data_IF_188792977593
#
_entry.id   IF_188792977593
#
_cell.length_a   1.000
_cell.length_b   1.000
_cell.length_c   1.000
_cell.angle_alpha   90.00
_cell.angle_beta   90.00
_cell.angle_gamma   90.00
#
_symmetry.space_group_name_H-M   'P 1'
#
loop_
_entity.id
_entity.type
_entity.pdbx_description
1 polymer ?
#
# COMPACT_ATOMS: atom_id res chain seq x y z
N UNK A 1 -19.70 5.06 12.46
CA UNK A 1 -20.21 4.06 12.56
C UNK A 1 -20.93 3.83 13.77
N UNK A 2 -22.16 5.00 14.02
CA UNK A 2 -22.68 4.90 15.57
C UNK A 2 -24.47 5.60 14.70
N UNK A 3 -25.04 4.74 13.93
CA UNK A 3 -26.33 5.26 13.23
C UNK A 3 -27.59 3.99 13.05
N UNK A 4 -27.26 2.94 14.00
CA UNK A 4 -27.64 1.91 13.35
C UNK A 4 -29.08 1.32 15.08
N UNK A 5 -28.56 1.66 16.03
CA UNK A 5 -28.70 0.96 17.34
C UNK A 5 -30.60 1.68 17.80
N UNK A 6 -31.02 2.42 17.10
CA UNK A 6 -32.15 3.04 17.40
C UNK A 6 -33.46 2.46 16.93
N UNK A 7 -33.41 1.53 15.71
CA UNK A 7 -34.66 0.48 15.25
C UNK A 7 -35.41 -0.34 16.15
N UNK A 8 -34.39 -1.09 16.79
CA UNK A 8 -35.14 -2.06 17.57
C UNK A 8 -36.07 -2.38 19.10
N UNK A 9 -36.23 -1.42 19.62
CA UNK A 9 -36.70 -0.93 20.77
C UNK A 9 -38.23 -0.94 20.55
N UNK A 10 -38.67 -0.51 19.34
CA UNK A 10 -40.12 -0.27 19.18
C UNK A 10 -41.27 -1.76 18.76
N UNK A 11 -40.40 -2.79 18.24
CA UNK A 11 -40.82 -3.44 18.07
C UNK A 11 -41.28 -4.64 19.56
N UNK A 12 -41.09 -4.53 20.21
CA UNK A 12 -41.61 -5.40 21.50
C UNK A 12 -42.29 -4.80 21.91
N UNK A 13 -43.25 -4.01 22.10
CA UNK A 13 -44.33 -3.73 22.78
C UNK A 13 -46.13 -4.16 22.64
N UNK A 14 -46.14 -4.73 21.36
CA UNK A 14 -47.26 -5.15 21.18
C UNK A 14 -47.63 -6.41 21.31
N UNK A 15 -47.12 -7.33 21.64
CA UNK A 15 -47.27 -8.78 21.65
C UNK A 15 -47.78 -9.37 22.83
N UNK A 16 -47.83 -8.43 24.46
CA UNK A 16 -47.95 -9.22 25.66
C UNK A 16 -49.83 -8.96 25.90
N UNK A 17 -50.22 -10.14 25.93
CA UNK A 17 -51.65 -10.60 27.03
C UNK A 17 -52.25 -10.06 26.35
N UNK A 18 -53.23 -11.43 25.10
CA UNK A 18 -53.74 -12.53 25.58
C UNK A 18 -55.39 -12.61 25.97
N UNK A 19 -56.32 -13.32 25.30
CA UNK A 19 -57.57 -13.33 25.63
C UNK A 19 -57.62 -14.06 26.64
N UNK A 20 -58.18 -14.15 27.89
CA UNK A 20 -58.46 -14.68 28.65
C UNK A 20 -59.66 -15.25 29.02
N UNK A 21 -60.21 -16.49 27.56
CA UNK A 21 -61.61 -17.48 28.31
C UNK A 21 -61.53 -17.79 29.55
N UNK A 22 -62.53 -17.69 30.57
CA UNK A 22 -62.74 -18.65 31.25
C UNK A 22 -64.36 -18.74 31.43
N UNK A 23 -64.75 -19.99 30.94
CA UNK A 23 -66.29 -20.53 30.86
C UNK A 23 -66.39 -20.91 32.88
N UNK A 24 -67.28 -20.23 33.54
CA UNK A 24 -67.80 -21.39 34.15
C UNK A 24 -69.28 -20.84 34.67
N UNK A 25 -70.12 -21.90 34.65
CA UNK A 25 -71.58 -21.38 35.02
C UNK A 25 -72.21 -20.99 36.55
N UNK A 26 -72.83 -20.33 36.51
CA UNK A 26 -74.60 -21.13 37.25
C UNK A 26 -75.41 -19.76 37.44
N UNK A 27 -76.48 -20.19 37.37
CA UNK A 27 -77.46 -19.54 37.72
C UNK A 27 -78.36 -18.05 37.87
N UNK A 28 -79.37 -17.83 36.72
CA UNK A 28 -80.56 -16.85 37.06
C UNK A 28 -80.36 -15.92 38.05
N UNK A 29 -80.57 -14.73 36.92
CA UNK A 29 -81.48 -13.43 37.29
C UNK A 29 -82.12 -12.79 36.34
N UNK A 30 -83.46 -12.98 35.64
CA UNK A 30 -83.50 -11.31 35.11
C UNK A 30 -82.95 -10.89 33.81
N UNK A 31 -82.84 -11.06 32.42
CA UNK A 31 -82.72 -9.72 31.71
C UNK A 31 -83.12 -8.74 31.53
N UNK A 32 -82.13 -7.37 31.66
CA UNK A 32 -82.18 -6.27 31.88
C UNK A 32 -82.11 -6.01 30.58
N UNK A 33 -83.27 -4.59 30.15
CA UNK A 33 -83.27 -4.31 28.08
C UNK A 33 -82.18 -3.47 28.00
N UNK A 34 -80.61 -3.72 28.46
CA UNK A 34 -79.73 -3.41 28.20
C UNK A 34 -78.80 -3.45 27.17
N UNK A 35 -79.79 -3.88 26.19
CA UNK A 35 -79.58 -4.26 24.82
C UNK A 35 -79.31 -3.81 23.90
N UNK A 36 -79.86 -2.39 23.54
CA UNK A 36 -79.86 -1.60 22.10
C UNK A 36 -78.81 -0.45 22.46
N UNK A 37 -78.55 0.30 23.35
CA UNK A 37 -77.49 1.31 23.51
C UNK A 37 -76.57 1.10 23.69
N UNK A 38 -75.57 -0.46 24.14
CA UNK A 38 -74.89 -0.78 24.62
C UNK A 38 -74.48 -1.28 23.30
N UNK A 39 -75.16 -2.04 22.00
CA UNK A 39 -75.14 -2.62 21.57
C UNK A 39 -74.56 -1.49 20.27
N UNK A 40 -75.52 -0.63 20.11
CA UNK A 40 -75.17 1.04 18.92
C UNK A 40 -73.70 1.45 19.40
N UNK A 41 -73.52 1.62 20.45
CA UNK A 41 -72.09 2.46 20.87
C UNK A 41 -70.98 1.13 20.57
N UNK A 42 -71.35 0.02 20.67
CA UNK A 42 -69.94 -0.98 20.90
C UNK A 42 -69.73 -1.27 19.16
N UNK A 43 -70.90 -1.25 18.16
CA UNK A 43 -71.09 -1.30 17.45
C UNK A 43 -70.42 0.19 16.48
N UNK A 44 -71.00 1.31 16.93
CA UNK A 44 -69.71 2.31 16.35
C UNK A 44 -68.05 2.14 16.65
N UNK A 45 -68.24 1.83 18.20
CA UNK A 45 -66.40 1.62 18.05
C UNK A 45 -65.87 0.97 17.30
N UNK A 46 -66.68 0.01 17.32
CA UNK A 46 -66.35 -1.20 16.11
C UNK A 46 -65.83 -0.73 14.89
N UNK A 47 -66.28 0.41 14.47
CA UNK A 47 -66.79 0.87 12.81
C UNK A 47 -65.09 1.65 12.99
N UNK A 48 -65.34 2.39 13.88
CA UNK A 48 -63.94 3.67 14.26
C UNK A 48 -62.63 2.89 14.04
N UNK A 49 -62.70 1.62 14.98
CA UNK A 49 -61.54 0.59 15.11
C UNK A 49 -60.84 0.32 13.76
N UNK A 50 -62.22 -0.48 13.00
CA UNK A 50 -61.97 -0.80 11.93
C UNK A 50 -61.68 0.65 10.47
N UNK A 51 -62.11 1.30 10.93
CA UNK A 51 -61.44 2.80 9.84
C UNK A 51 -60.46 3.14 10.42
N UNK A 52 -60.25 3.14 11.49
CA UNK A 52 -58.62 3.69 11.73
C UNK A 52 -57.44 2.65 11.69
N UNK A 53 -57.86 1.22 11.28
CA UNK A 53 -57.20 0.18 11.49
C UNK A 53 -56.90 -0.15 9.68
N UNK A 54 -58.08 0.05 8.79
CA UNK A 54 -57.80 0.07 7.79
C UNK A 54 -56.88 1.22 7.03
N UNK A 55 -56.88 2.63 7.90
CA UNK A 55 -56.11 3.47 7.91
C UNK A 55 -54.80 3.99 7.91
N UNK A 56 -54.51 3.17 9.48
CA UNK A 56 -52.97 2.19 9.54
C UNK A 56 -52.15 1.31 8.14
N UNK A 57 -52.99 0.56 8.03
CA UNK A 57 -52.51 -0.61 7.02
C UNK A 57 -52.67 0.25 5.58
N UNK A 58 -53.22 1.17 5.12
CA UNK A 58 -52.94 2.30 3.96
C UNK A 58 -51.77 2.82 4.19
N UNK A 59 -51.49 3.38 5.25
CA UNK A 59 -50.12 3.94 5.62
C UNK A 59 -49.05 3.19 5.55
N UNK A 60 -49.00 1.79 6.68
CA UNK A 60 -48.04 0.96 5.93
C UNK A 60 -47.91 0.63 4.97
N UNK A 61 -48.86 0.26 4.18
CA UNK A 61 -48.35 -0.25 2.73
C UNK A 61 -48.04 0.82 1.75
N UNK A 62 -48.18 2.24 2.43
CA UNK A 62 -47.47 3.05 1.21
C UNK A 62 -46.38 3.42 1.61
N UNK A 63 -45.69 3.32 3.06
CA UNK A 63 -44.35 3.59 3.84
C UNK A 63 -43.76 2.67 3.35
N UNK A 64 -43.94 1.01 3.13
CA UNK A 64 -43.16 -0.43 2.83
C UNK A 64 -43.53 0.07 1.58
N UNK A 65 -43.84 0.51 0.53
CA UNK A 65 -43.97 0.65 -1.21
C UNK A 65 -42.42 1.71 -1.11
N UNK A 66 -42.72 3.14 -0.92
CA UNK A 66 -41.84 4.05 -0.95
C UNK A 66 -40.29 2.78 -0.34
N UNK A 67 -40.25 2.53 0.82
CA UNK A 67 -38.88 1.82 1.42
C UNK A 67 -38.29 0.88 0.29
N UNK A 68 -39.67 0.25 -0.11
CA UNK A 68 -38.74 -0.53 -1.56
C UNK A 68 -38.18 -0.18 -2.37
N UNK A 69 -38.74 0.99 -2.80
CA UNK A 69 -38.24 1.36 -4.09
C UNK A 69 -37.22 2.36 -3.76
N UNK A 70 -36.78 2.57 -2.93
CA UNK A 70 -35.72 3.34 -2.18
C UNK A 70 -34.46 2.36 -2.12
N UNK A 71 -34.77 1.66 -1.62
CA UNK A 71 -33.78 0.03 -1.40
C UNK A 71 -33.65 -0.83 -2.90
N UNK A 72 -34.23 -0.40 -3.84
CA UNK A 72 -34.42 -0.82 -5.14
C UNK A 72 -33.49 -0.34 -5.81
N UNK A 73 -33.75 1.61 -5.64
CA UNK A 73 -32.75 2.58 -6.37
C UNK A 73 -31.54 3.01 -5.59
N UNK A 74 -31.21 2.72 -4.55
CA UNK A 74 -30.04 2.35 -3.73
C UNK A 74 -29.31 1.23 -4.34
N UNK A 75 -29.55 0.12 -4.30
CA UNK A 75 -29.20 -1.12 -5.03
C UNK A 75 -28.76 -1.04 -6.70
N UNK A 76 -29.59 -0.11 -7.39
CA UNK A 76 -28.90 0.05 -8.51
C UNK A 76 -27.78 1.31 -8.54
N UNK A 77 -27.96 1.97 -7.59
CA UNK A 77 -26.70 3.04 -7.55
C UNK A 77 -25.80 2.56 -7.66
N UNK A 78 -25.56 1.85 -6.47
CA UNK A 78 -24.14 0.85 -5.83
C UNK A 78 -23.89 0.04 -6.42
N UNK A 79 -24.58 -0.97 -7.54
CA UNK A 79 -24.12 -1.44 -8.48
C UNK A 79 -22.96 -0.94 -9.78
N UNK A 80 -24.14 0.40 -9.90
CA UNK A 80 -23.59 1.47 -11.08
C UNK A 80 -22.06 1.66 -10.48
N UNK A 81 -22.15 2.19 -9.04
CA UNK A 81 -20.90 2.25 -8.73
C UNK A 81 -19.91 1.53 -8.53
N UNK A 82 -20.17 0.40 -7.73
CA UNK A 82 -19.30 -0.79 -7.56
C UNK A 82 -18.39 -0.94 -9.47
N UNK A 83 -19.39 -1.27 -10.44
CA UNK A 83 -18.94 -1.52 -12.07
C UNK A 83 -17.93 -0.32 -12.40
N UNK A 84 -18.51 0.94 -12.20
CA UNK A 84 -16.90 2.22 -12.43
C UNK A 84 -16.03 1.90 -11.62
N UNK A 85 -16.36 1.74 -10.53
CA UNK A 85 -14.90 1.80 -9.52
C UNK A 85 -14.29 0.68 -10.09
N UNK A 86 -14.49 -0.82 -10.51
CA UNK A 86 -13.90 -2.12 -11.14
C UNK A 86 -13.04 -1.78 -12.34
N UNK A 87 -13.91 -0.63 -12.70
CA UNK A 87 -13.27 -0.16 -14.51
C UNK A 87 -11.59 0.62 -13.92
N UNK A 88 -12.16 1.62 -13.38
CA UNK A 88 -11.24 2.48 -12.48
C UNK A 88 -9.90 1.88 -12.17
N UNK A 89 -10.22 1.04 -11.07
CA UNK A 89 -9.09 -0.20 -10.45
C UNK A 89 -8.54 -0.47 -11.54
N UNK A 90 -9.29 -1.56 -12.85
CA UNK A 90 -8.53 -1.87 -13.54
C UNK A 90 -7.06 -0.71 -14.51
N UNK A 91 -8.21 0.27 -14.96
CA UNK A 91 -6.82 1.15 -15.51
C UNK A 91 -5.86 1.73 -14.78
N UNK A 92 -6.46 1.45 -13.47
CA UNK A 92 -4.82 1.92 -12.45
C UNK A 92 -3.86 1.04 -12.44
N UNK A 93 -4.27 -0.02 -12.62
CA UNK A 93 -3.48 -1.08 -12.16
C UNK A 93 -2.65 -1.23 -13.39
N UNK A 94 -3.32 -1.45 -14.71
CA UNK A 94 -2.47 -1.43 -16.00
C UNK A 94 -1.22 -0.03 -15.96
N UNK A 95 -2.04 1.08 -15.89
CA UNK A 95 -0.87 1.97 -15.65
C UNK A 95 0.35 2.11 -14.72
N UNK A 96 -0.27 1.96 -13.46
CA UNK A 96 0.84 1.14 -12.38
C UNK A 96 1.98 0.28 -12.99
N UNK A 97 1.67 -0.50 -13.79
CA UNK A 97 2.38 -1.89 -14.23
C UNK A 97 3.60 -1.49 -15.46
N UNK A 98 3.02 -0.17 -16.49
CA UNK A 98 3.20 0.29 -17.28
C UNK A 98 4.38 1.42 -16.80
N UNK A 99 3.99 1.91 -15.81
CA UNK A 99 4.65 3.15 -15.34
C UNK A 99 6.13 2.32 -14.36
N UNK A 100 5.77 1.15 -13.62
CA UNK A 100 6.76 0.43 -13.39
C UNK A 100 8.02 -0.32 -14.40
N UNK A 101 7.84 -1.06 -15.23
CA UNK A 101 8.42 -1.29 -16.17
C UNK A 101 8.98 -0.38 -17.05
N UNK A 102 8.58 1.22 -16.80
CA UNK A 102 9.45 2.54 -17.38
C UNK A 102 10.24 2.42 -16.52
N UNK A 103 10.09 2.40 -15.69
CA UNK A 103 10.62 3.09 -13.77
C UNK A 103 11.68 1.98 -14.04
N UNK A 104 11.47 0.57 -14.68
CA UNK A 104 12.69 -0.28 -13.89
C UNK A 104 14.02 -0.09 -15.15
N UNK A 105 13.12 -0.19 -16.47
CA UNK A 105 13.78 0.56 -17.51
C UNK A 105 15.04 1.26 -17.22
N UNK A 106 14.32 2.79 -17.12
CA UNK A 106 15.36 4.08 -16.92
C UNK A 106 16.49 3.60 -15.54
N UNK A 107 16.40 2.83 -14.61
CA UNK A 107 16.83 2.81 -13.39
C UNK A 107 18.16 2.05 -13.82
N UNK A 108 17.89 1.07 -14.65
CA UNK A 108 19.12 0.35 -15.10
C UNK A 108 19.65 0.90 -15.89
N UNK A 109 19.03 1.77 -17.24
CA UNK A 109 20.07 2.45 -18.09
C UNK A 109 20.62 3.70 -18.09
N UNK A 110 19.56 4.53 -17.05
CA UNK A 110 20.30 6.19 -16.97
C UNK A 110 20.75 5.88 -15.44
N UNK A 111 20.58 4.76 -14.32
CA UNK A 111 21.02 5.22 -13.27
C UNK A 111 22.72 4.46 -12.88
N UNK A 112 21.93 2.80 -12.83
CA UNK A 112 23.16 1.98 -12.74
C UNK A 112 24.13 1.96 -14.52
N UNK A 113 24.24 1.71 -15.55
CA UNK A 113 24.56 2.03 -16.64
C UNK A 113 25.74 3.48 -15.94
N UNK A 114 25.12 4.55 -15.74
CA UNK A 114 25.75 5.58 -15.92
C UNK A 114 27.15 5.58 -14.86
N UNK A 115 26.20 4.77 -13.22
CA UNK A 115 27.07 4.80 -12.27
C UNK A 115 28.16 3.72 -12.88
N UNK A 116 28.01 2.53 -13.10
CA UNK A 116 28.88 1.35 -13.69
C UNK A 116 30.20 2.37 -14.71
N UNK A 117 29.63 2.86 -15.75
CA UNK A 117 30.47 4.17 -16.37
C UNK A 117 31.67 5.02 -16.03
N UNK A 118 31.08 5.90 -14.51
CA UNK A 118 31.58 6.35 -13.69
C UNK A 118 32.88 5.81 -13.11
N UNK A 119 32.22 4.74 -12.82
CA UNK A 119 33.62 3.94 -12.12
C UNK A 119 34.63 3.57 -12.53
N UNK A 120 34.31 2.73 -13.33
CA UNK A 120 34.99 2.42 -14.88
C UNK A 120 36.38 3.32 -15.00
N UNK A 121 36.14 4.41 -15.35
CA UNK A 121 36.71 5.68 -15.47
C UNK A 121 37.77 5.99 -14.20
N UNK A 122 36.77 5.99 -12.91
CA UNK A 122 37.67 6.37 -12.05
C UNK A 122 38.40 5.01 -11.60
N UNK A 123 38.35 3.78 -11.75
CA UNK A 123 38.82 3.14 -11.43
C UNK A 123 40.66 2.76 -12.75
N UNK A 124 39.77 3.22 -13.91
CA UNK A 124 41.35 3.32 -15.02
C UNK A 124 42.34 4.95 -14.23
N UNK A 125 41.90 5.71 -14.11
CA UNK A 125 42.44 7.27 -13.23
C UNK A 125 43.10 7.14 -12.14
N UNK A 126 42.53 5.80 -11.84
CA UNK A 126 43.06 5.82 -9.87
C UNK A 126 44.30 4.25 -10.25
N UNK A 127 43.91 3.69 -11.04
CA UNK A 127 45.50 2.94 -12.19
C UNK A 127 46.25 3.88 -12.59
N UNK A 128 45.86 4.66 -13.29
CA UNK A 128 47.07 5.71 -13.73
C UNK A 128 47.75 6.55 -12.89
N UNK A 129 47.15 6.48 -11.76
CA UNK A 129 47.64 7.44 -10.32
C UNK A 129 48.73 6.60 -9.44
N UNK A 130 48.20 5.26 -9.42
CA UNK A 130 49.25 4.05 -9.15
C UNK A 130 50.64 3.87 -9.67
N UNK A 131 50.31 3.84 -11.19
CA UNK A 131 51.47 3.64 -12.20
C UNK A 131 52.56 4.84 -11.84
N UNK A 132 52.13 5.74 -11.75
CA UNK A 132 52.66 7.19 -11.90
C UNK A 132 53.47 7.06 -10.39
N UNK A 133 52.56 6.63 -9.39
CA UNK A 133 53.91 6.93 -8.13
C UNK A 133 54.69 5.53 -8.03
N UNK A 134 54.24 4.19 -8.51
CA UNK A 134 55.38 3.39 -8.51
C UNK A 134 56.42 3.55 -9.24
N UNK A 135 56.46 4.49 -10.22
CA UNK A 135 57.91 4.75 -10.91
C UNK A 135 58.41 4.88 -9.70
N UNK A 136 58.54 5.75 -8.79
CA UNK A 136 59.01 6.09 -7.26
C UNK A 136 59.91 4.74 -6.56
N UNK A 137 60.49 3.37 -6.87
CA UNK A 137 60.87 2.34 -6.58
C UNK A 137 60.92 2.48 -4.69
N UNK A 138 60.67 3.55 -3.93
CA UNK A 138 60.84 3.53 -2.48
C UNK A 138 59.34 3.67 -2.09
N UNK A 139 57.90 3.73 -2.67
CA UNK A 139 57.00 3.69 -2.32
C UNK A 139 56.11 2.61 -3.08
N UNK A 140 55.58 2.13 -1.41
CA UNK A 140 54.73 0.83 -1.60
C UNK A 140 53.20 1.17 -2.17
N UNK A 141 52.83 0.54 -3.17
CA UNK A 141 52.00 0.61 -4.25
C UNK A 141 50.84 -0.69 -3.66
N UNK A 142 51.65 -1.11 -2.87
CA UNK A 142 50.59 -2.72 -2.78
C UNK A 142 48.45 -2.67 -2.15
N UNK A 143 48.62 -1.84 -1.62
CA UNK A 143 47.80 -2.14 -0.71
C UNK A 143 46.43 -0.85 -1.26
N UNK A 144 47.37 0.37 -2.11
CA UNK A 144 46.09 1.18 -2.86
C UNK A 144 45.72 0.03 -4.72
N UNK A 145 46.86 -0.93 -4.71
CA UNK A 145 46.94 -1.80 -5.85
C UNK A 145 44.86 -2.82 -5.38
N UNK A 146 45.37 -3.57 -4.05
CA UNK A 146 44.26 -4.27 -3.50
C UNK A 146 43.12 -3.85 -3.61
N UNK A 147 43.12 -2.68 -3.03
CA UNK A 147 41.97 -1.74 -2.97
C UNK A 147 41.27 -1.50 -4.65
N UNK A 148 41.93 -0.95 -5.62
CA UNK A 148 41.09 -1.01 -6.92
C UNK A 148 40.89 -2.33 -7.28
N UNK A 149 41.83 -3.53 -7.15
CA UNK A 149 40.97 -4.85 -7.08
C UNK A 149 40.07 -5.38 -6.47
N UNK A 150 39.53 -5.52 -5.28
CA UNK A 150 38.58 -5.24 -5.15
C UNK A 150 37.41 -4.45 -5.66
N UNK A 151 37.83 -2.54 -5.61
CA UNK A 151 36.55 -2.61 -6.63
C UNK A 151 36.30 -2.75 -7.64
N UNK A 152 37.36 -3.61 -8.69
CA UNK A 152 36.66 -3.87 -9.80
C UNK A 152 35.63 -5.34 -9.43
N UNK A 153 36.16 -6.02 -8.40
CA UNK A 153 35.56 -7.36 -8.07
C UNK A 153 34.20 -6.84 -7.72
N UNK A 154 34.25 -6.08 -6.98
CA UNK A 154 32.63 -5.62 -6.81
C UNK A 154 31.72 -4.56 -7.94
N UNK A 155 32.61 -4.13 -8.50
CA UNK A 155 31.93 -3.59 -9.57
C UNK A 155 31.31 -5.04 -10.51
N UNK A 156 31.83 -5.92 -10.42
CA UNK A 156 31.50 -7.08 -11.77
C UNK A 156 30.70 -7.41 -10.93
N UNK A 157 30.43 -7.68 -10.04
CA UNK A 157 29.07 -8.56 -9.23
C UNK A 157 27.82 -7.51 -8.90
N UNK A 158 28.36 -6.17 -9.33
CA UNK A 158 27.71 -5.14 -9.45
C UNK A 158 26.79 -5.25 -10.91
N UNK A 159 27.36 -5.29 -11.73
CA UNK A 159 27.49 -5.74 -12.99
C UNK A 159 26.24 -6.51 -13.62
N UNK A 160 26.63 -7.85 -12.70
CA UNK A 160 25.86 -9.53 -12.87
C UNK A 160 24.61 -9.26 -12.13
N UNK A 161 24.15 -8.34 -11.28
CA UNK A 161 23.18 -7.69 -10.40
C UNK A 161 22.36 -7.07 -11.61
N UNK A 162 22.92 -6.16 -12.13
CA UNK A 162 21.94 -5.30 -13.45
C UNK A 162 21.89 -6.44 -14.19
N UNK A 163 22.36 -6.87 -14.66
CA UNK A 163 21.96 -8.02 -15.77
C UNK A 163 20.36 -8.98 -15.20
N UNK A 164 20.65 -9.28 -13.83
CA UNK A 164 19.45 -10.09 -13.39
C UNK A 164 18.57 -9.28 -13.26
N UNK A 165 18.53 -8.14 -12.96
CA UNK A 165 17.57 -7.14 -12.92
C UNK A 165 16.62 -6.94 -14.56
N UNK A 166 17.52 -7.10 -15.67
CA UNK A 166 17.21 -6.83 -16.79
C UNK A 166 16.73 -8.24 -17.20
N UNK A 167 16.94 -9.51 -16.97
CA UNK A 167 15.98 -10.62 -17.10
C UNK A 167 14.78 -10.50 -16.40
N UNK A 168 14.81 -10.32 -15.21
CA UNK A 168 13.76 -9.83 -14.48
C UNK A 168 12.74 -9.18 -15.00
N UNK A 169 12.72 -8.25 -16.06
CA UNK A 169 12.03 -7.33 -16.87
C UNK A 169 10.99 -8.06 -17.41
N UNK A 170 9.74 -8.31 -16.96
CA UNK A 170 9.08 -8.73 -18.44
C UNK A 170 8.86 -7.95 -19.87
N UNK A 171 8.86 -8.85 -20.49
CA UNK A 171 8.35 -8.18 -22.26
C UNK A 171 7.10 -7.21 -22.43
N UNK A 172 6.86 -6.74 -23.49
CA UNK A 172 5.92 -6.02 -23.66
C UNK A 172 4.43 -7.17 -23.57
N UNK A 173 3.64 -6.85 -22.92
CA UNK A 173 2.72 -7.88 -22.62
C UNK A 173 2.48 -8.82 -21.94
N UNK A 174 3.58 -8.90 -21.08
CA UNK A 174 3.43 -10.11 -19.86
C UNK A 174 3.49 -9.51 -19.05
N UNK A 175 2.49 -9.97 -17.66
CA UNK A 175 2.23 -9.83 -16.40
C UNK A 175 3.22 -9.80 -15.63
N UNK A 176 4.10 -8.15 -14.23
CA UNK A 176 4.59 -8.07 -13.69
C UNK A 176 3.37 -8.68 -12.42
N UNK A 177 3.98 -9.99 -12.20
CA UNK A 177 3.50 -10.31 -10.88
C UNK A 177 3.90 -9.47 -9.61
N UNK A 178 3.39 -9.48 -8.36
CA UNK A 178 4.30 -9.14 -7.25
C UNK A 178 5.09 -9.48 -6.73
N UNK A 179 5.44 -10.95 -7.12
CA UNK A 179 6.69 -11.59 -6.71
C UNK A 179 8.10 -11.15 -7.65
N UNK A 180 8.11 -10.99 -9.28
CA UNK A 180 8.47 -10.20 -10.14
C UNK A 180 8.93 -8.85 -9.50
N UNK A 181 7.91 -8.13 -8.83
CA UNK A 181 8.13 -6.95 -8.54
C UNK A 181 8.98 -6.66 -7.29
N UNK A 182 9.20 -7.60 -6.44
CA UNK A 182 9.77 -7.86 -5.07
C UNK A 182 11.18 -7.89 -5.46
N UNK A 183 11.51 -9.17 -6.64
CA UNK A 183 12.57 -9.66 -6.71
C UNK A 183 13.35 -8.28 -7.60
N UNK A 184 12.70 -7.65 -8.30
CA UNK A 184 13.46 -6.52 -9.00
C UNK A 184 13.87 -5.38 -7.80
N UNK A 185 12.84 -4.79 -7.47
CA UNK A 185 13.41 -4.17 -6.19
C UNK A 185 14.42 -4.63 -4.92
N UNK A 186 14.95 -5.92 -4.92
CA UNK A 186 15.72 -6.41 -3.74
C UNK A 186 16.65 -6.57 -4.72
N UNK A 187 16.93 -6.83 -5.85
CA UNK A 187 18.08 -6.70 -6.52
C UNK A 187 18.76 -5.50 -7.20
N UNK A 188 17.74 -4.54 -7.29
CA UNK A 188 18.34 -3.12 -7.50
C UNK A 188 18.62 -2.64 -6.36
N UNK A 189 18.38 -2.72 -5.22
CA UNK A 189 19.07 -2.70 -3.93
C UNK A 189 20.41 -2.68 -3.11
N UNK A 190 20.41 -4.14 -3.89
CA UNK A 190 22.07 -4.81 -3.70
C UNK A 190 22.91 -4.43 -4.69
N UNK A 191 22.42 -4.46 -6.03
CA UNK A 191 23.09 -3.59 -6.99
C UNK A 191 23.55 -2.28 -6.69
N UNK A 192 22.67 -1.52 -6.57
CA UNK A 192 22.85 -0.01 -5.43
C UNK A 192 24.36 -0.44 -4.03
N UNK A 193 23.93 -0.74 -3.47
CA UNK A 193 24.88 -1.05 -3.01
C UNK A 193 26.47 -1.61 -2.74
N UNK A 194 26.51 -2.76 -3.77
CA UNK A 194 27.69 -2.70 -4.29
C UNK A 194 28.45 -1.63 -5.15
N UNK A 195 27.48 -0.78 -6.11
CA UNK A 195 28.10 0.29 -6.47
C UNK A 195 28.94 1.48 -5.45
N UNK A 196 28.01 1.07 -4.17
CA UNK A 196 28.38 2.19 -3.38
C UNK A 196 29.76 1.41 -2.64
N UNK A 197 29.97 0.45 -2.38
CA UNK A 197 30.81 -0.33 -2.05
C UNK A 197 32.56 -0.61 -2.85
N UNK A 198 31.84 -0.66 -4.42
CA UNK A 198 32.93 -0.90 -5.25
C UNK A 198 33.62 0.71 -5.25
N UNK A 199 33.07 2.31 -5.34
CA UNK A 199 33.18 3.50 -5.35
C UNK A 199 34.07 3.91 -3.96
N UNK A 200 33.32 3.31 -2.58
CA UNK A 200 34.23 3.42 -1.23
C UNK A 200 35.63 2.52 -1.23
N UNK A 201 35.89 1.73 -2.00
CA UNK A 201 37.21 1.19 -2.11
C UNK A 201 38.52 2.22 -2.92
N UNK A 202 37.51 2.42 -4.12
CA UNK A 202 38.27 3.33 -4.79
C UNK A 202 38.80 4.70 -4.55
N UNK A 203 38.04 4.85 -3.24
CA UNK A 203 37.84 6.62 -2.50
C UNK A 203 39.55 5.86 -1.30
N UNK A 204 38.95 4.87 -0.88
CA UNK A 204 40.27 4.02 -0.58
C UNK A 204 41.54 4.09 -0.73
N UNK A 205 41.57 3.24 -2.35
CA UNK A 205 42.61 3.79 -2.85
C UNK A 205 43.25 4.80 -3.17
N UNK A 206 42.58 5.74 -3.49
CA UNK A 206 42.85 7.22 -3.85
C UNK A 206 43.30 7.65 -2.65
N UNK A 207 42.87 7.84 -1.15
CA UNK A 207 43.52 8.01 -0.17
C UNK A 207 45.07 7.34 0.25
N UNK A 208 45.27 5.88 -0.19
CA UNK A 208 45.89 5.67 0.14
C UNK A 208 47.56 6.45 -0.65
N UNK A 209 47.11 6.23 -2.15
CA UNK A 209 48.18 7.14 -2.97
C UNK A 209 48.38 8.76 -2.63
N UNK A 210 47.37 9.42 -1.92
CA UNK A 210 47.58 10.19 -1.65
C UNK A 210 48.64 10.64 -0.27
N UNK A 211 48.77 9.81 0.13
CA UNK A 211 49.03 9.44 1.63
C UNK A 211 50.58 9.33 1.29
N UNK A 212 51.15 8.35 -0.03
CA UNK A 212 52.61 8.06 -0.45
C UNK A 212 52.88 9.41 -1.31
N UNK A 213 52.12 9.86 -1.74
CA UNK A 213 52.51 11.62 -2.48
C UNK A 213 52.81 12.18 -1.17
N UNK A 214 52.31 12.61 0.28
CA UNK A 214 52.48 13.73 0.86
C UNK A 214 53.79 13.31 1.58
N UNK A 215 54.04 11.80 1.91
CA UNK A 215 54.97 11.42 2.80
C UNK A 215 56.63 12.11 2.52
N UNK A 216 56.66 13.25 0.93
CA UNK A 216 58.10 13.14 0.55
C UNK A 216 58.11 14.79 1.14
N UNK A 217 56.96 15.06 1.60
CA UNK A 217 56.94 17.14 2.02
C UNK A 217 57.27 17.40 3.50
N UNK A 218 57.38 16.04 4.25
CA UNK A 218 57.37 16.24 5.49
C UNK A 218 58.91 16.08 6.35
N UNK A 219 60.05 15.82 5.40
CA UNK A 219 61.35 15.57 5.64
C UNK A 219 61.99 16.32 5.62
N UNK A 220 61.91 17.80 5.34
CA UNK A 220 62.81 19.00 5.48
C UNK A 220 62.02 20.56 6.29
N UNK A 221 62.29 19.80 7.72
CA UNK A 221 62.43 20.92 9.18
C UNK A 221 63.30 20.07 10.38
N UNK A 222 64.38 19.93 10.03
CA UNK A 222 65.21 20.15 11.52
C UNK A 222 66.30 20.03 10.64
N UNK A 223 67.47 20.89 10.88
CA UNK A 223 68.84 21.11 11.13
C UNK A 223 68.82 22.23 10.92
N UNK A 224 68.82 23.03 12.22
CA UNK A 224 69.25 24.25 12.83
C UNK A 224 69.73 24.02 14.40
N UNK A 225 70.37 23.33 14.13
CA UNK A 225 71.21 23.55 15.73
C UNK A 225 72.58 24.34 15.71
N UNK A 226 72.25 25.49 15.52
CA UNK A 226 73.24 26.43 15.67
C UNK A 226 73.52 26.40 17.50
N UNK A 227 74.75 25.70 17.69
CA UNK A 227 75.56 25.54 18.90
C UNK A 227 76.09 27.14 19.13
N UNK A 228 76.18 27.67 20.31
CA UNK A 228 77.21 28.74 20.97
C UNK A 228 76.19 30.10 21.09
#
# INVERSE_FOLDING_TARGET
MKKYLSFFVVAGLLLAVSVAGAENDRENKERPEWNKTTQGERRGFTVEQKEAREAFRAEIDTERKIFHDSLKADRQAFQAELKSAKEEFKQAREERKEEFKNNAKNMIGERFEVAVRNLERMQERIGDLIDVVAEDETKDTALAEELLELSKTILNEAKEKIEDIKDLIPEEGEEVTPEIFEQIKLAARDAKNLLKESHRALIDSLKTIKALKNEDDDDEEDDDEDED
#
